data_IF_808754371492
#
_entry.id   IF_808754371492
#
_cell.length_a   1.000
_cell.length_b   1.000
_cell.length_c   1.000
_cell.angle_alpha   90.00
_cell.angle_beta   90.00
_cell.angle_gamma   90.00
#
_symmetry.space_group_name_H-M   'P 1'
#
loop_
_entity.id
_entity.type
_entity.pdbx_description
1 polymer ?
#
# COMPACT_ATOMS: atom_id res chain seq x y z
N UNK A 1 -4.72 -7.12 -13.95
CA UNK A 1 -5.47 -6.57 -12.68
C UNK A 1 -5.07 -7.27 -11.76
N UNK A 2 -5.44 -8.87 -11.75
CA UNK A 2 -5.68 -10.05 -11.09
C UNK A 2 -4.11 -10.93 -11.06
N UNK A 3 -3.06 -10.26 -12.08
CA UNK A 3 -1.96 -11.05 -11.78
C UNK A 3 -1.15 -9.83 -11.27
N UNK A 4 -1.30 -8.78 -10.95
CA UNK A 4 -0.84 -7.40 -9.90
C UNK A 4 -1.24 -7.95 -9.02
N UNK A 5 -2.45 -8.07 -8.47
CA UNK A 5 -2.61 -8.30 -6.85
C UNK A 5 -2.15 -9.50 -6.26
N UNK A 6 -2.29 -10.33 -7.11
CA UNK A 6 -1.44 -11.97 -6.51
C UNK A 6 -0.41 -11.56 -6.16
N UNK A 7 0.95 -10.69 -7.46
CA UNK A 7 1.72 -10.06 -6.47
C UNK A 7 2.09 -9.33 -5.37
N UNK A 8 0.95 -9.06 -5.41
CA UNK A 8 0.83 -8.07 -3.92
C UNK A 8 0.40 -8.79 -2.71
N UNK A 9 -0.76 -9.99 -2.91
CA UNK A 9 -0.70 -10.65 -1.75
C UNK A 9 0.57 -11.45 -1.55
N UNK A 10 1.23 -11.98 -2.84
CA UNK A 10 2.04 -12.81 -2.01
C UNK A 10 3.14 -11.82 -1.67
N UNK A 11 3.65 -10.82 -1.85
CA UNK A 11 4.73 -9.85 -0.89
C UNK A 11 4.09 -9.67 0.37
N UNK A 12 2.58 -9.33 0.81
CA UNK A 12 2.00 -9.18 1.53
C UNK A 12 2.20 -10.32 2.92
N UNK A 13 2.68 -11.78 1.82
CA UNK A 13 2.80 -12.72 2.75
C UNK A 13 3.95 -13.04 3.23
N UNK A 14 4.59 -12.31 2.92
CA UNK A 14 6.41 -13.05 2.66
C UNK A 14 6.94 -11.55 3.89
N UNK A 15 6.06 -10.72 4.00
CA UNK A 15 6.74 -9.76 5.20
C UNK A 15 5.44 -9.91 6.45
N UNK A 16 6.71 -10.05 7.50
CA UNK A 16 5.97 -10.36 8.75
C UNK A 16 5.26 -8.63 9.97
N UNK A 17 4.26 -9.32 9.67
CA UNK A 17 3.12 -8.03 10.05
C UNK A 17 3.02 -7.67 8.96
N UNK A 18 2.49 -8.07 8.13
CA UNK A 18 2.12 -7.25 6.95
C UNK A 18 0.84 -6.74 7.45
N UNK A 19 0.47 -5.39 6.63
CA UNK A 19 -0.60 -4.67 6.90
C UNK A 19 -1.72 -4.87 5.73
N UNK A 20 -1.16 -3.99 4.63
CA UNK A 20 -1.52 -3.59 3.44
C UNK A 20 0.13 -3.98 2.48
N UNK A 21 -0.31 -4.54 1.20
CA UNK A 21 0.21 -4.40 -0.18
C UNK A 21 -0.03 -3.68 -1.13
N UNK A 22 0.01 -2.50 -1.63
CA UNK A 22 -0.31 -1.72 -2.39
C UNK A 22 0.37 -1.31 -3.86
N UNK A 23 -0.12 -0.75 -4.89
CA UNK A 23 0.41 -0.16 -6.11
C UNK A 23 -0.24 1.43 -6.18
N UNK A 24 0.29 2.31 -6.28
CA UNK A 24 0.25 3.47 -6.26
C UNK A 24 1.07 4.16 -7.65
N UNK A 25 0.47 4.96 -8.56
CA UNK A 25 0.91 5.91 -9.56
C UNK A 25 1.37 6.99 -8.84
N UNK A 26 3.04 7.91 -9.79
CA UNK A 26 3.06 9.09 -8.88
C UNK A 26 2.23 10.29 -8.65
N UNK A 27 0.97 9.76 -9.15
CA UNK A 27 -0.19 11.56 -9.01
C UNK A 27 -0.77 10.44 -8.15
N UNK A 28 -0.81 10.12 -7.12
CA UNK A 28 -1.25 9.26 -5.86
C UNK A 28 -2.43 8.29 -6.52
N UNK A 29 -2.72 7.99 -7.76
CA UNK A 29 -3.94 6.88 -7.61
C UNK A 29 -3.65 5.66 -7.26
N UNK A 30 -4.06 4.78 -6.34
CA UNK A 30 -4.11 3.62 -5.73
C UNK A 30 -4.27 2.45 -7.08
N UNK A 31 -3.57 1.97 -7.58
CA UNK A 31 -4.35 1.39 -9.06
C UNK A 31 -4.42 0.12 -8.97
N UNK A 32 -3.61 -0.56 -7.73
CA UNK A 32 -3.91 -2.26 -7.11
C UNK A 32 -4.06 -2.20 -5.58
N UNK A 33 -4.62 -3.18 -5.02
CA UNK A 33 -4.67 -3.26 -3.63
C UNK A 33 -4.43 -4.93 -3.45
N UNK A 34 -3.88 -5.61 -2.53
CA UNK A 34 -4.03 -6.77 -1.93
C UNK A 34 -5.32 -6.94 -1.96
N UNK A 35 -5.70 -8.34 -2.13
CA UNK A 35 -7.59 -9.08 -2.34
C UNK A 35 -8.11 -8.83 -0.85
N UNK A 36 -7.67 -8.80 0.25
CA UNK A 36 -8.06 -8.30 1.71
C UNK A 36 -9.17 -7.03 1.56
N UNK A 37 -9.05 -5.99 1.42
CA UNK A 37 -9.11 -4.73 0.69
C UNK A 37 -9.85 -4.63 -0.55
N UNK A 38 -9.85 -5.63 -1.95
CA UNK A 38 -10.81 -5.98 -2.78
C UNK A 38 -11.82 -6.29 -3.32
N UNK A 39 -13.06 -6.29 -2.06
CA UNK A 39 -14.09 -7.16 -2.09
C UNK A 39 -14.90 -6.59 -2.85
N UNK A 40 -15.89 -7.24 -3.63
CA UNK A 40 -16.82 -6.80 -4.65
C UNK A 40 -17.69 -5.62 -3.89
N UNK A 41 -17.86 -4.41 -4.24
CA UNK A 41 -19.29 -3.43 -3.53
C UNK A 41 -20.00 -4.20 -3.34
N UNK A 42 -20.94 -3.79 -2.29
CA UNK A 42 -22.10 -3.81 -2.00
C UNK A 42 -23.65 -3.36 -1.73
N UNK A 43 -22.95 -2.04 -1.89
CA UNK A 43 -23.75 -0.82 -1.87
C UNK A 43 -23.76 -0.72 -0.17
N UNK A 44 -23.37 -1.37 0.64
CA UNK A 44 -23.60 -0.98 2.14
C UNK A 44 -22.70 -0.43 2.53
N UNK A 45 -22.39 1.17 2.72
CA UNK A 45 -21.42 1.71 3.30
C UNK A 45 -20.57 1.05 4.37
N UNK A 46 -21.15 1.11 5.28
CA UNK A 46 -19.73 0.26 6.74
C UNK A 46 -19.32 -0.85 5.75
N UNK A 47 -19.64 -1.63 5.17
CA UNK A 47 -19.44 -3.02 4.56
C UNK A 47 -18.28 -2.73 3.57
N UNK A 48 -18.58 -1.77 2.82
CA UNK A 48 -17.66 -1.31 1.73
C UNK A 48 -16.28 -0.62 2.34
N UNK A 49 -16.83 0.54 2.94
CA UNK A 49 -15.51 1.16 3.73
C UNK A 49 -14.46 0.43 3.85
N UNK A 50 -14.71 -0.78 4.92
CA UNK A 50 -13.93 -1.48 5.63
C UNK A 50 -13.08 -2.76 4.41
N UNK A 51 -14.48 -3.84 3.54
CA UNK A 51 -14.22 -4.46 2.90
C UNK A 51 -13.14 -4.24 0.96
N UNK A 52 -13.48 -2.81 0.78
CA UNK A 52 -13.17 -2.32 -0.79
C UNK A 52 -12.00 -1.34 -0.31
N UNK A 53 -10.90 -1.01 -0.52
CA UNK A 53 -10.24 0.49 -0.20
C UNK A 53 -9.41 0.40 -2.06
N UNK A 54 -10.12 -0.21 -2.88
CA UNK A 54 -9.36 0.07 -4.17
C UNK A 54 -9.67 1.66 -4.56
N UNK A 55 -9.13 2.41 -5.84
CA UNK A 55 -9.63 3.27 -6.43
C UNK A 55 -9.10 4.61 -5.70
N UNK A 56 -8.56 4.53 -4.55
CA UNK A 56 -8.46 5.73 -3.69
C UNK A 56 -7.34 6.61 -4.02
N UNK A 57 -7.45 8.01 -3.82
CA UNK A 57 -6.59 9.10 -4.80
C UNK A 57 -5.75 9.38 -3.28
N UNK A 58 -4.81 9.49 -3.07
CA UNK A 58 -3.77 10.14 -2.09
C UNK A 58 -3.41 11.32 -2.19
N UNK A 59 -3.65 12.71 -1.68
CA UNK A 59 -3.43 13.65 -1.70
C UNK A 59 -2.60 14.62 -0.88
N UNK A 60 -2.11 13.56 0.50
CA UNK A 60 -1.50 14.35 1.47
C UNK A 60 0.21 14.35 1.29
N UNK A 61 0.89 15.36 1.81
CA UNK A 61 2.34 15.07 1.03
C UNK A 61 3.13 14.08 1.31
N UNK A 62 2.59 13.79 2.70
CA UNK A 62 3.58 12.01 2.88
C UNK A 62 3.18 11.16 1.65
N UNK A 63 1.75 10.84 1.75
CA UNK A 63 1.39 9.70 0.70
C UNK A 63 2.05 10.52 -0.80
N UNK A 64 1.78 11.31 -1.10
CA UNK A 64 2.74 12.04 -2.45
C UNK A 64 4.20 11.43 -2.44
N UNK A 65 5.03 11.67 -1.14
CA UNK A 65 5.83 11.40 -0.93
C UNK A 65 6.08 10.06 -1.69
N UNK A 66 5.58 9.52 -0.98
CA UNK A 66 5.82 7.62 -1.27
C UNK A 66 5.44 7.39 -2.53
N UNK A 67 4.64 8.29 -3.25
CA UNK A 67 3.77 8.03 -4.32
C UNK A 67 5.19 8.08 -5.37
N UNK A 68 5.32 9.44 -5.42
CA UNK A 68 6.74 9.62 -6.02
C UNK A 68 8.51 9.70 -5.70
N UNK A 69 8.38 8.43 -4.81
CA UNK A 69 9.66 8.00 -4.26
C UNK A 69 10.24 7.29 -5.54
N UNK A 70 11.54 7.95 -5.80
CA UNK A 70 12.59 7.44 -6.95
C UNK A 70 13.84 6.40 -6.16
N UNK A 71 13.97 6.49 -4.71
CA UNK A 71 15.22 5.96 -4.16
C UNK A 71 14.85 4.72 -4.06
N UNK A 72 15.77 3.74 -3.86
CA UNK A 72 15.52 2.17 -3.76
C UNK A 72 14.72 2.23 -3.29
N UNK A 73 14.45 2.23 -2.05
CA UNK A 73 13.57 2.50 -0.87
C UNK A 73 13.25 3.55 0.21
N UNK A 74 12.15 4.14 0.69
CA UNK A 74 12.12 4.73 1.22
C UNK A 74 10.79 4.67 2.63
N UNK A 75 11.30 4.19 3.90
CA UNK A 75 10.64 4.14 5.29
C UNK A 75 10.03 5.36 5.80
N UNK A 76 8.66 5.29 5.97
CA UNK A 76 7.68 5.75 6.93
C UNK A 76 6.89 5.17 7.85
N UNK A 77 7.13 6.14 8.88
CA UNK A 77 6.28 5.50 10.20
C UNK A 77 4.56 6.35 10.36
N UNK A 78 3.87 5.81 10.42
CA UNK A 78 2.56 6.76 11.13
C UNK A 78 1.81 6.16 11.64
N UNK A 79 0.79 6.51 12.25
CA UNK A 79 -0.19 6.37 13.42
C UNK A 79 -1.19 6.07 12.86
N UNK A 80 -2.16 4.92 12.93
CA UNK A 80 -3.06 4.82 12.04
C UNK A 80 -4.37 5.35 13.25
N UNK A 81 -5.57 5.42 12.54
CA UNK A 81 -6.87 5.44 13.31
C UNK A 81 -6.46 4.94 14.79
N UNK A 82 -6.56 3.87 14.59
CA UNK A 82 -6.75 2.52 15.41
C UNK A 82 -5.33 2.37 16.44
N UNK A 83 -4.64 4.05 16.73
CA UNK A 83 -3.29 3.74 17.52
C UNK A 83 -1.98 3.07 17.26
N UNK A 84 -2.30 2.19 16.32
CA UNK A 84 -1.11 1.56 16.02
C UNK A 84 -0.24 2.31 15.41
N UNK A 85 1.01 2.19 15.54
CA UNK A 85 2.34 2.32 14.70
C UNK A 85 2.69 1.50 12.99
N UNK A 86 2.37 2.02 12.38
CA UNK A 86 2.82 1.28 10.93
C UNK A 86 3.90 1.84 10.42
N UNK A 87 4.59 1.23 9.85
CA UNK A 87 5.90 1.02 9.18
C UNK A 87 5.25 0.93 7.45
N UNK A 88 5.58 1.98 6.74
CA UNK A 88 5.52 2.25 5.47
C UNK A 88 6.41 2.22 4.45
N UNK A 89 6.61 1.13 3.23
CA UNK A 89 7.73 1.15 2.51
C UNK A 89 7.32 1.20 1.25
N UNK A 90 8.17 2.04 0.70
CA UNK A 90 7.53 2.22 -0.73
C UNK A 90 8.91 2.32 -1.55
N UNK A 91 8.82 1.40 -2.80
CA UNK A 91 9.92 0.56 -3.24
C UNK A 91 8.78 1.21 -5.19
N UNK A 92 10.52 2.09 -5.52
CA UNK A 92 9.95 2.62 -7.36
C UNK A 92 9.69 1.19 -7.75
N UNK A 93 8.75 1.65 -9.04
CA UNK A 93 8.25 0.88 -10.21
C UNK A 93 8.29 1.47 -11.54
N UNK A 94 9.86 0.70 -12.04
CA UNK A 94 10.16 1.49 -12.93
C UNK A 94 9.36 0.75 -14.24
N UNK A 95 9.22 1.25 -15.61
CA UNK A 95 8.41 0.91 -16.82
C UNK A 95 8.94 1.57 -18.05
N UNK A 96 10.05 0.80 -18.91
CA UNK A 96 10.60 1.21 -20.07
C UNK A 96 11.06 2.30 -19.39
N UNK A 97 11.93 2.33 -18.68
CA UNK A 97 12.98 3.20 -17.78
C UNK A 97 12.28 4.70 -17.34
N UNK A 98 10.98 4.80 -17.16
CA UNK A 98 9.96 5.51 -16.42
C UNK A 98 9.76 5.40 -15.35
N UNK A 99 10.03 5.80 -14.65
CA UNK A 99 9.36 6.18 -12.92
C UNK A 99 7.86 6.51 -13.54
N UNK A 100 6.95 5.12 -13.25
CA UNK A 100 5.43 4.31 -12.91
C UNK A 100 4.88 4.78 -11.81
N UNK A 101 5.51 4.64 -10.68
CA UNK A 101 4.98 4.83 -9.42
C UNK A 101 5.75 4.06 -8.47
N UNK A 102 5.08 3.61 -7.25
CA UNK A 102 5.64 3.21 -6.31
C UNK A 102 4.49 1.49 -5.80
N UNK A 103 4.93 0.69 -5.37
CA UNK A 103 5.01 -0.74 -4.99
C UNK A 103 4.72 0.04 -2.80
N UNK A 104 3.82 -0.15 -2.50
CA UNK A 104 3.76 0.12 -0.66
C UNK A 104 3.69 -1.09 -0.16
N UNK A 105 4.31 -1.47 0.69
CA UNK A 105 4.03 -2.22 1.63
C UNK A 105 3.82 -1.55 3.34
N UNK A 106 2.97 -2.01 3.65
CA UNK A 106 2.44 -1.73 5.44
C UNK A 106 2.92 -2.91 6.29
N UNK A 107 3.51 -2.72 7.10
CA UNK A 107 3.65 -3.51 8.35
C UNK A 107 3.52 -3.08 10.13
N UNK A 108 3.40 -3.69 11.07
CA UNK A 108 3.25 -3.52 12.13
C UNK A 108 4.63 -2.98 13.20
N UNK A 109 4.77 -2.07 13.46
CA UNK A 109 6.64 -1.53 13.77
C UNK A 109 6.92 -2.28 14.57
N UNK A 110 5.81 -3.09 15.67
CA UNK A 110 6.80 -4.22 16.68
C UNK A 110 7.08 -5.23 15.90
N UNK A 111 7.21 -5.67 14.67
CA UNK A 111 7.54 -6.59 14.11
C UNK A 111 9.32 -6.41 14.15
N UNK A 112 9.43 -5.40 13.94
CA UNK A 112 11.00 -5.11 13.43
C UNK A 112 11.76 -4.85 14.90
N UNK A 113 11.04 -5.09 16.48
CA UNK A 113 11.50 -5.25 17.82
C UNK A 113 12.24 -6.75 17.92
N UNK A 114 10.89 -7.67 17.60
CA UNK A 114 10.86 -9.01 17.80
C UNK A 114 12.75 -9.53 16.57
N UNK A 115 13.33 -9.27 16.97
CA UNK A 115 15.04 -9.47 16.50
C UNK A 115 15.19 -11.06 17.07
#
# INVERSE_FOLDING_TARGET
>A
MRDCQGLLDDALANIKGGAFAVAVDTNGYLTAHNAKFSNPLTGDYQTDLVGNRTRRKFESPTELRAARNTNPMLLQTYIRDTGELLCDIAMPVMVDGRHWGNVRVGCNSNVLLDA
#
